data_IF_403551790845
#
_entry.id   IF_403551790845
#
_cell.length_a   1.000
_cell.length_b   1.000
_cell.length_c   1.000
_cell.angle_alpha   90.00
_cell.angle_beta   90.00
_cell.angle_gamma   90.00
#
_symmetry.space_group_name_H-M   'P 1'
#
loop_
_entity.id
_entity.type
_entity.pdbx_description
1 polymer ?
#
# COMPACT_ATOMS: atom_id res chain seq x y z
N UNK A 1 18.34 -14.69 8.03
CA UNK A 1 17.62 -15.48 8.81
C UNK A 1 17.78 -15.62 10.19
N UNK A 2 19.08 -15.68 10.84
CA UNK A 2 19.73 -15.91 11.94
C UNK A 2 19.58 -14.78 12.98
N UNK A 3 19.69 -13.53 12.51
CA UNK A 3 19.70 -12.46 13.63
C UNK A 3 17.99 -11.79 14.03
N UNK A 4 17.38 -11.74 12.74
CA UNK A 4 16.52 -10.99 12.77
C UNK A 4 15.05 -12.00 13.28
N UNK A 5 15.01 -13.04 12.80
CA UNK A 5 14.06 -14.12 12.62
C UNK A 5 14.05 -14.91 13.99
N UNK A 6 15.18 -15.11 15.15
CA UNK A 6 14.75 -15.12 16.53
C UNK A 6 14.40 -13.99 17.48
N UNK A 7 14.29 -12.44 17.05
CA UNK A 7 13.68 -11.21 17.52
C UNK A 7 12.75 -11.71 17.24
N UNK A 8 12.32 -11.74 15.74
CA UNK A 8 10.53 -11.70 15.67
C UNK A 8 9.60 -12.98 16.33
N UNK A 9 10.59 -14.08 16.65
CA UNK A 9 9.85 -15.38 17.29
C UNK A 9 9.73 -15.06 18.44
N UNK A 10 10.61 -14.65 19.22
CA UNK A 10 10.57 -13.38 20.81
C UNK A 10 9.79 -12.74 20.95
N UNK A 11 9.48 -11.74 20.44
CA UNK A 11 8.54 -10.56 20.51
C UNK A 11 7.25 -11.35 20.03
N UNK A 12 6.81 -12.19 19.12
CA UNK A 12 5.66 -13.22 18.72
C UNK A 12 5.07 -14.09 20.30
N UNK A 13 6.17 -14.59 20.74
CA UNK A 13 5.67 -15.69 21.99
C UNK A 13 5.35 -14.73 23.34
N UNK A 14 6.57 -13.52 22.80
CA UNK A 14 5.28 -12.37 24.12
C UNK A 14 4.55 -12.13 23.50
N UNK A 15 3.75 -11.88 22.97
CA UNK A 15 2.19 -11.68 22.22
C UNK A 15 1.50 -12.57 22.83
N UNK A 16 2.01 -13.81 22.39
CA UNK A 16 1.06 -14.80 22.37
C UNK A 16 0.99 -15.21 24.03
N UNK A 17 1.62 -14.81 25.07
CA UNK A 17 1.33 -15.24 26.19
C UNK A 17 0.63 -14.22 27.01
N UNK A 18 -0.02 -13.21 26.29
CA UNK A 18 -0.43 -11.85 26.97
C UNK A 18 -1.83 -11.97 25.52
N UNK A 19 -1.91 -13.28 24.55
CA UNK A 19 -3.37 -13.22 23.80
C UNK A 19 -3.33 -11.64 23.27
N UNK A 20 -2.46 -10.97 22.30
CA UNK A 20 -2.23 -9.89 21.94
C UNK A 20 -2.12 -9.99 20.44
N UNK A 21 -2.97 -9.27 19.32
CA UNK A 21 -2.27 -9.29 17.94
C UNK A 21 -1.14 -8.78 17.70
N UNK A 22 0.02 -9.37 17.11
CA UNK A 22 1.24 -8.43 16.64
C UNK A 22 0.91 -8.25 15.04
N UNK A 23 1.55 -7.35 14.73
CA UNK A 23 1.31 -7.13 13.07
C UNK A 23 2.99 -6.91 12.88
N UNK A 24 3.55 -7.21 11.59
CA UNK A 24 4.54 -7.32 10.58
C UNK A 24 4.28 -6.05 9.99
N UNK A 25 4.57 -4.52 10.28
CA UNK A 25 4.06 -3.84 9.15
C UNK A 25 4.83 -4.06 7.37
N UNK A 26 4.41 -3.63 6.62
CA UNK A 26 5.05 -3.57 5.15
C UNK A 26 5.66 -2.27 5.27
N UNK A 27 6.97 -2.74 4.52
CA UNK A 27 8.02 -1.09 4.50
C UNK A 27 8.01 -1.21 2.67
N UNK A 28 8.92 -0.90 2.20
CA UNK A 28 9.74 -1.03 0.70
C UNK A 28 9.77 -2.35 0.06
N UNK A 29 9.06 -2.23 -1.35
CA UNK A 29 8.89 -2.79 -1.94
C UNK A 29 9.74 -4.53 -2.26
N UNK A 30 10.81 -4.04 -2.39
CA UNK A 30 12.51 -4.87 -2.49
C UNK A 30 12.53 -5.49 -0.75
N UNK A 31 11.55 -5.72 0.05
CA UNK A 31 11.80 -6.10 1.49
C UNK A 31 10.26 -7.15 1.05
N UNK A 32 10.07 -7.22 0.73
CA UNK A 32 8.52 -7.84 0.55
C UNK A 32 8.79 -9.46 0.41
N UNK A 33 9.54 -10.12 -0.05
CA UNK A 33 10.31 -11.31 -0.46
C UNK A 33 10.69 -12.18 1.13
N UNK A 34 11.63 -10.99 1.57
CA UNK A 34 12.06 -11.41 2.89
C UNK A 34 10.91 -11.49 3.79
N UNK A 35 10.33 -10.94 4.24
CA UNK A 35 9.33 -10.71 4.84
C UNK A 35 8.39 -11.77 4.62
N UNK A 36 8.00 -12.05 3.95
CA UNK A 36 7.40 -13.94 3.44
C UNK A 36 8.20 -14.95 4.11
N UNK A 37 9.38 -15.04 4.01
CA UNK A 37 10.18 -16.14 4.38
C UNK A 37 9.85 -15.79 5.62
N UNK A 38 9.71 -14.77 6.13
CA UNK A 38 10.08 -15.02 8.25
C UNK A 38 8.81 -15.08 8.16
N UNK A 39 7.62 -14.32 8.15
CA UNK A 39 6.38 -14.97 7.78
C UNK A 39 5.98 -16.62 7.87
N UNK A 40 6.60 -17.00 7.02
CA UNK A 40 6.31 -18.70 6.61
C UNK A 40 7.21 -19.15 7.60
N UNK A 41 8.37 -19.33 7.95
CA UNK A 41 9.33 -19.44 9.41
C UNK A 41 8.00 -19.55 10.59
N UNK A 42 7.65 -18.35 10.68
CA UNK A 42 7.13 -18.15 11.85
C UNK A 42 5.53 -18.77 12.06
N UNK A 43 4.80 -19.02 11.07
CA UNK A 43 3.76 -19.48 11.18
C UNK A 43 3.78 -21.29 11.25
N UNK A 44 5.05 -22.07 11.05
CA UNK A 44 5.41 -23.12 11.63
C UNK A 44 5.72 -23.24 13.12
N UNK A 45 5.87 -22.58 13.53
CA UNK A 45 6.71 -22.87 15.14
C UNK A 45 5.86 -23.13 16.19
N UNK A 46 5.73 -24.46 16.69
CA UNK A 46 5.06 -24.93 17.57
C UNK A 46 4.53 -24.58 18.88
N UNK A 47 5.48 -23.77 19.12
CA UNK A 47 4.88 -22.96 20.68
C UNK A 47 3.75 -22.08 20.19
N UNK A 48 3.57 -21.78 18.54
CA UNK A 48 2.76 -20.98 17.96
C UNK A 48 1.54 -21.24 17.72
N UNK A 49 1.19 -22.59 17.60
CA UNK A 49 0.07 -23.65 17.32
C UNK A 49 -1.09 -23.12 17.89
N UNK A 50 -1.93 -23.01 17.30
CA UNK A 50 -3.65 -22.74 17.52
C UNK A 50 -3.72 -21.20 18.30
N UNK A 51 -2.87 -20.45 17.72
CA UNK A 51 -2.88 -19.08 18.00
C UNK A 51 -2.82 -18.27 16.96
N UNK A 52 -4.16 -17.25 16.59
CA UNK A 52 -4.41 -16.54 15.76
C UNK A 52 -4.09 -14.93 15.68
N UNK A 53 -2.90 -15.08 16.66
CA UNK A 53 -2.88 -13.45 16.80
C UNK A 53 -1.77 -12.72 15.78
N UNK A 54 -1.30 -13.61 15.05
CA UNK A 54 0.05 -13.24 13.51
C UNK A 54 -0.61 -12.21 13.04
N UNK A 55 -0.21 -11.02 12.86
CA UNK A 55 -0.94 -10.00 11.71
C UNK A 55 0.29 -9.54 10.70
N UNK A 56 0.09 -9.08 9.59
CA UNK A 56 1.10 -8.79 8.26
C UNK A 56 0.14 -8.00 7.45
N UNK A 57 0.68 -6.81 6.96
CA UNK A 57 0.46 -5.92 6.01
C UNK A 57 0.56 -6.46 4.85
N UNK A 58 -0.54 -6.02 3.89
CA UNK A 58 -0.07 -6.02 2.63
C UNK A 58 -0.44 -4.53 1.98
N UNK A 59 -0.12 -4.51 0.63
CA UNK A 59 -0.05 -3.28 0.40
C UNK A 59 -0.54 -3.19 -1.32
N UNK A 60 -1.66 -2.34 -1.46
CA UNK A 60 -2.20 -2.37 -2.71
C UNK A 60 -2.20 -2.06 -4.10
N UNK A 61 -1.34 -0.81 -3.63
CA UNK A 61 -0.26 -0.01 -4.81
C UNK A 61 0.58 -1.17 -5.32
N UNK A 62 0.94 -2.63 -5.10
CA UNK A 62 1.81 -3.13 -5.48
C UNK A 62 0.88 -4.10 -6.62
N UNK A 63 1.55 -4.52 -7.97
CA UNK A 63 1.30 -4.97 -8.62
C UNK A 63 0.92 -6.80 -8.23
N UNK A 64 1.78 -7.38 -6.81
CA UNK A 64 2.01 -8.29 -6.52
C UNK A 64 1.12 -8.65 -5.36
N UNK A 65 0.53 -7.82 -5.01
CA UNK A 65 -0.57 -7.65 -3.88
C UNK A 65 -1.44 -8.60 -4.12
N UNK A 66 -2.29 -9.19 -5.16
CA UNK A 66 -3.39 -9.49 -5.58
C UNK A 66 -2.54 -11.71 -4.95
N UNK A 67 -1.36 -11.36 -5.55
CA UNK A 67 -0.34 -12.99 -5.32
C UNK A 67 -0.11 -13.43 -4.19
N UNK A 68 0.12 -12.21 -3.46
CA UNK A 68 0.71 -12.31 -2.18
C UNK A 68 -0.88 -12.56 -1.36
N UNK A 69 -1.60 -12.41 -1.38
CA UNK A 69 -3.16 -12.79 -0.72
C UNK A 69 -3.15 -14.24 -0.98
N UNK A 70 -3.15 -14.79 -2.45
CA UNK A 70 -2.81 -16.41 -2.52
C UNK A 70 -1.70 -16.99 -2.08
N UNK A 71 -0.96 -16.66 -1.96
CA UNK A 71 0.24 -17.18 -1.01
C UNK A 71 -0.20 -17.31 0.39
N UNK A 72 -1.23 -16.26 0.84
CA UNK A 72 -1.44 -16.05 2.22
C UNK A 72 -2.52 -17.02 2.90
N UNK A 73 -2.88 -17.10 2.01
CA UNK A 73 -4.18 -18.14 1.83
C UNK A 73 -3.86 -19.64 2.10
N UNK A 74 -2.86 -20.19 0.66
CA UNK A 74 -1.95 -21.16 1.43
C UNK A 74 -1.67 -21.40 2.59
N UNK A 75 -0.78 -20.56 2.77
CA UNK A 75 0.46 -20.82 4.28
C UNK A 75 -1.07 -20.29 5.34
N UNK A 76 -1.67 -20.08 5.61
CA UNK A 76 -3.01 -20.38 6.37
C UNK A 76 -3.40 -21.04 6.33
N UNK A 77 -3.79 -22.49 5.34
CA UNK A 77 -4.35 -23.64 5.01
C UNK A 77 -2.96 -24.44 6.16
N UNK A 78 -2.07 -24.46 5.32
CA UNK A 78 -0.86 -25.37 5.32
C UNK A 78 -0.60 -25.06 7.26
N UNK A 79 -0.36 -23.91 7.35
CA UNK A 79 0.27 -23.65 8.93
C UNK A 79 -0.78 -23.83 10.20
N UNK A 80 -2.41 -24.35 9.25
CA UNK A 80 -3.96 -24.24 10.20
C UNK A 80 -3.96 -23.04 11.36
N UNK A 81 -4.08 -21.85 10.95
CA UNK A 81 -4.33 -20.52 11.77
C UNK A 81 -5.27 -19.65 10.68
N UNK A 82 -5.89 -19.08 11.26
CA UNK A 82 -6.55 -17.70 10.34
C UNK A 82 -5.55 -16.46 11.09
N UNK A 83 -4.89 -15.69 9.73
CA UNK A 83 -3.98 -14.66 9.56
C UNK A 83 -4.62 -13.24 10.13
N UNK A 84 -4.28 -12.27 10.97
CA UNK A 84 -4.84 -11.52 10.73
C UNK A 84 -4.30 -10.17 9.40
N UNK A 85 -4.64 -9.56 8.66
CA UNK A 85 -4.19 -9.18 7.53
C UNK A 85 -4.70 -7.89 7.12
N UNK A 86 -3.74 -6.81 7.58
CA UNK A 86 -4.10 -4.98 7.06
C UNK A 86 -4.06 -5.04 5.48
N UNK A 87 -4.89 -5.07 5.18
CA UNK A 87 -5.05 -4.12 4.02
C UNK A 87 -4.76 -2.35 3.85
N UNK A 88 -3.36 -2.10 3.16
CA UNK A 88 -3.14 -1.11 3.22
C UNK A 88 -3.31 -0.42 1.53
N UNK A 89 -3.39 0.83 1.12
CA UNK A 89 -2.97 1.47 -0.28
C UNK A 89 -1.06 0.97 -0.25
N UNK A 90 -0.84 1.66 0.44
CA UNK A 90 0.66 1.64 0.50
C UNK A 90 1.60 3.13 1.42
N UNK A 91 2.15 3.39 1.51
CA UNK A 91 3.07 4.69 2.40
C UNK A 91 4.07 5.34 1.85
N UNK A 92 4.76 4.31 0.51
CA UNK A 92 5.68 4.89 -0.18
C UNK A 92 5.80 5.30 -1.36
N UNK A 93 5.09 5.32 -1.55
CA UNK A 93 4.99 5.61 -3.38
C UNK A 93 5.76 6.58 -3.78
N UNK A 94 6.12 7.31 -3.21
CA UNK A 94 7.24 8.28 -3.93
C UNK A 94 8.83 7.71 -4.03
N UNK A 95 8.95 7.31 -2.97
CA UNK A 95 10.14 6.67 -2.96
C UNK A 95 9.85 5.43 -3.72
N UNK A 96 9.23 4.57 -4.06
CA UNK A 96 8.90 3.51 -5.09
C UNK A 96 9.45 4.38 -6.23
N UNK A 97 8.55 4.96 -6.46
CA UNK A 97 8.84 5.54 -8.29
C UNK A 97 10.35 5.91 -8.68
N UNK A 98 10.92 6.72 -7.41
CA UNK A 98 11.97 7.25 -7.55
C UNK A 98 12.84 5.99 -7.46
N UNK A 99 13.18 4.91 -6.90
CA UNK A 99 14.16 3.96 -6.67
C UNK A 99 13.87 3.43 -8.48
N UNK A 100 12.58 2.61 -8.99
CA UNK A 100 13.01 2.33 -9.87
C UNK A 100 12.96 3.24 -11.67
N UNK A 101 13.11 4.43 -11.14
CA UNK A 101 13.98 4.97 -12.16
C UNK A 101 15.16 5.36 -11.74
N UNK A 102 15.41 5.22 -10.73
CA UNK A 102 17.37 5.46 -10.44
C UNK A 102 17.63 4.68 -10.94
N UNK A 103 17.08 2.55 -10.53
CA UNK A 103 17.43 1.84 -11.07
C UNK A 103 17.57 1.27 -12.17
N UNK A 104 16.53 2.32 -13.50
CA UNK A 104 16.51 1.69 -14.55
C UNK A 104 15.72 0.21 -15.01
N UNK A 105 14.82 0.23 -14.26
CA UNK A 105 13.84 -1.27 -14.07
C UNK A 105 12.97 -1.19 -15.19
N UNK A 106 12.67 -2.33 -15.74
CA UNK A 106 11.74 -3.11 -16.61
C UNK A 106 10.42 -2.24 -16.81
N UNK A 107 9.82 -1.83 -15.18
CA UNK A 107 8.68 -1.17 -14.92
C UNK A 107 8.91 -1.14 -13.04
N UNK A 108 7.60 -0.36 -12.52
CA UNK A 108 7.20 0.10 -11.07
C UNK A 108 6.63 -1.15 -10.73
N UNK A 109 7.46 -1.27 -9.61
CA UNK A 109 6.94 -2.39 -8.81
C UNK A 109 5.44 -2.10 -8.15
N UNK A 110 4.82 -0.33 -8.30
CA UNK A 110 3.57 0.33 -7.46
C UNK A 110 2.75 0.37 -9.04
N UNK A 111 1.47 0.62 -8.91
CA UNK A 111 0.31 1.72 -9.95
C UNK A 111 1.33 3.28 -10.22
N UNK A 112 1.17 3.58 -10.94
CA UNK A 112 1.52 4.81 -11.48
C UNK A 112 0.39 5.89 -11.64
N UNK A 113 -1.15 5.13 -11.53
CA UNK A 113 -1.95 6.18 -11.25
C UNK A 113 -3.08 6.08 -9.68
N UNK A 114 -3.26 6.44 -9.16
CA UNK A 114 -3.73 6.79 -7.96
C UNK A 114 -5.21 5.18 -7.66
N UNK A 115 -5.81 5.91 -9.01
CA UNK A 115 -7.47 5.29 -9.36
C UNK A 115 -6.86 3.60 -9.35
N UNK A 116 -6.02 3.36 -9.81
CA UNK A 116 -5.39 1.74 -9.96
C UNK A 116 -4.89 1.25 -8.24
N UNK A 117 -4.76 2.05 -7.54
CA UNK A 117 -4.54 1.12 -6.43
C UNK A 117 -5.78 1.33 -5.86
N UNK A 118 -6.75 2.22 -5.51
CA UNK A 118 -8.13 1.95 -5.44
C UNK A 118 -8.75 0.78 -6.02
N UNK A 119 -8.67 0.83 -7.19
CA UNK A 119 -9.46 -0.97 -7.65
C UNK A 119 -8.56 -1.84 -7.11
N UNK A 120 -7.36 -1.91 -7.09
CA UNK A 120 -6.63 -3.32 -6.98
C UNK A 120 -6.77 -3.27 -5.00
N UNK A 121 -7.28 -2.40 -4.42
CA UNK A 121 -7.53 -2.35 -3.11
C UNK A 121 -9.01 -3.16 -3.09
N UNK A 122 -9.79 -2.85 -4.14
CA UNK A 122 -11.22 -3.07 -4.12
C UNK A 122 -11.14 -5.26 -4.11
N UNK A 123 -10.18 -5.12 -5.49
CA UNK A 123 -10.24 -6.42 -5.86
C UNK A 123 -9.76 -7.41 -4.68
N UNK A 124 -8.64 -6.70 -3.81
CA UNK A 124 -7.63 -7.58 -2.83
C UNK A 124 -8.85 -7.85 -1.65
N UNK A 125 -9.65 -6.60 -1.58
CA UNK A 125 -10.81 -6.78 -0.41
C UNK A 125 -11.51 -7.74 -0.65
N UNK A 126 -12.15 -7.90 -1.56
CA UNK A 126 -12.78 -9.56 -2.26
C UNK A 126 -12.19 -10.53 -2.46
N UNK A 127 -11.36 -10.55 -1.89
CA UNK A 127 -10.42 -11.86 -2.21
C UNK A 127 -9.78 -12.24 -0.48
N UNK A 128 -9.90 -11.14 0.35
CA UNK A 128 -9.57 -11.38 1.88
C UNK A 128 -11.47 -11.90 2.15
N UNK A 129 -12.94 -11.49 2.11
CA UNK A 129 -13.78 -11.19 2.27
C UNK A 129 -14.16 -12.76 2.32
N UNK A 130 -13.64 -13.67 0.96
CA UNK A 130 -13.88 -14.72 0.48
C UNK A 130 -13.65 -16.18 1.66
N UNK A 131 -12.56 -15.63 2.40
CA UNK A 131 -11.66 -16.80 2.88
C UNK A 131 -11.82 -16.54 4.31
N UNK A 132 -12.72 -15.77 5.17
CA UNK A 132 -13.12 -15.78 6.56
C UNK A 132 -12.79 -16.74 7.62
N UNK A 133 -12.69 -18.62 7.56
CA UNK A 133 -11.87 -19.08 8.22
C UNK A 133 -10.77 -19.00 8.22
N UNK A 134 -9.90 -18.32 7.20
CA UNK A 134 -8.60 -17.91 7.14
C UNK A 134 -7.67 -17.21 7.27
N UNK A 135 -8.31 -15.80 7.24
CA UNK A 135 -8.10 -14.44 7.20
C UNK A 135 -9.28 -13.87 7.88
N UNK A 136 -8.62 -12.77 9.06
CA UNK A 136 -9.42 -11.56 9.55
C UNK A 136 -8.93 -10.16 8.74
N UNK A 137 -10.22 -9.84 8.17
CA UNK A 137 -9.23 -9.04 7.33
C UNK A 137 -9.30 -7.81 7.86
N UNK A 138 -8.43 -7.09 7.85
CA UNK A 138 -8.43 -5.52 8.61
C UNK A 138 -8.10 -4.85 7.36
N UNK A 139 -9.11 -3.54 7.35
CA UNK A 139 -8.93 -2.45 6.41
C UNK A 139 -8.85 -1.06 6.40
N UNK A 140 -7.38 -0.68 6.21
CA UNK A 140 -7.03 0.63 6.72
C UNK A 140 -7.15 1.44 5.92
N UNK A 141 -8.21 2.65 5.86
CA UNK A 141 -8.41 3.70 4.94
C UNK A 141 -9.02 4.67 5.64
N UNK A 142 -8.80 5.73 5.10
CA UNK A 142 -9.31 6.93 5.39
C UNK A 142 -10.08 7.50 4.38
N UNK A 143 -10.26 6.90 3.24
CA UNK A 143 -11.61 6.95 2.07
C UNK A 143 -12.61 6.89 2.04
N UNK A 144 -13.85 7.62 2.27
CA UNK A 144 -15.13 7.02 2.82
C UNK A 144 -15.65 6.03 2.04
N UNK A 145 -15.26 6.66 0.29
CA UNK A 145 -15.56 5.24 -0.62
C UNK A 145 -15.39 4.02 -0.50
N UNK A 146 -13.97 4.30 -0.26
CA UNK A 146 -13.43 2.86 -0.01
C UNK A 146 -13.76 1.87 1.37
N UNK A 147 -14.47 2.84 2.06
CA UNK A 147 -14.50 2.23 3.28
C UNK A 147 -16.57 1.80 3.33
N UNK A 148 -17.16 2.73 2.41
CA UNK A 148 -18.49 2.65 1.87
C UNK A 148 -18.68 1.36 1.50
N UNK A 149 -17.47 0.91 0.36
CA UNK A 149 -17.87 -0.43 -0.38
C UNK A 149 -17.18 -1.20 0.08
N UNK A 150 -16.63 -1.33 1.03
CA UNK A 150 -15.86 -2.82 1.67
C UNK A 150 -16.88 -3.26 2.51
N UNK A 151 -17.76 -2.27 3.65
CA UNK A 151 -19.19 -2.29 4.37
C UNK A 151 -19.77 -3.34 3.34
N UNK A 152 -20.49 -2.62 1.91
CA UNK A 152 -20.89 -3.30 1.29
C UNK A 152 -20.74 -5.01 0.81
N UNK A 153 -18.97 -4.72 0.12
CA UNK A 153 -18.87 -5.96 -0.23
C UNK A 153 -19.28 -6.93 1.08
N UNK A 154 -18.74 -7.11 2.22
CA UNK A 154 -18.65 -8.13 3.44
C UNK A 154 -19.81 -8.58 3.41
N UNK A 155 -21.04 -7.49 2.44
CA UNK A 155 -22.43 -8.59 2.49
C UNK A 155 -23.02 -8.02 3.78
N UNK A 156 -24.19 -9.20 4.21
CA UNK A 156 -25.56 -9.23 4.89
C UNK A 156 -24.80 -10.15 6.36
N UNK A 157 -25.84 -9.80 7.81
CA UNK A 157 -25.32 -10.64 8.61
C UNK A 157 -23.82 -10.34 9.02
N UNK A 158 -23.30 -9.46 8.99
CA UNK A 158 -22.10 -8.87 10.23
C UNK A 158 -21.93 -9.44 11.58
N UNK A 159 -20.56 -10.02 11.79
CA UNK A 159 -20.46 -10.51 13.20
C UNK A 159 -19.58 -9.95 13.50
N UNK A 160 -19.07 -9.66 14.53
CA UNK A 160 -17.77 -9.50 15.49
C UNK A 160 -16.74 -10.46 14.82
N UNK A 161 -15.36 -9.94 14.65
CA UNK A 161 -14.76 -11.66 13.93
C UNK A 161 -14.50 -11.35 12.63
N UNK A 162 -15.41 -11.41 12.00
CA UNK A 162 -15.77 -10.89 10.41
C UNK A 162 -14.31 -10.38 9.81
N UNK A 163 -14.47 -8.89 10.23
CA UNK A 163 -13.38 -8.01 9.84
C UNK A 163 -14.05 -6.49 10.29
N UNK A 164 -12.46 -6.23 10.68
CA UNK A 164 -12.49 -4.52 11.37
C UNK A 164 -12.15 -3.65 10.23
N UNK A 165 -12.38 -2.26 10.69
CA UNK A 165 -11.33 -1.44 9.80
C UNK A 165 -10.49 -1.10 10.90
N UNK A 166 -9.18 0.13 10.09
CA UNK A 166 -8.52 0.98 10.92
C UNK A 166 -8.21 1.85 10.08
N UNK A 167 -7.76 2.95 11.20
CA UNK A 167 -6.75 4.22 10.49
C UNK A 167 -5.89 4.95 11.72
N UNK A 168 -5.36 5.60 11.24
CA UNK A 168 -4.32 6.48 11.87
C UNK A 168 -5.21 7.53 12.85
N UNK A 169 -4.45 7.32 13.72
CA UNK A 169 -4.34 8.46 14.81
C UNK A 169 -4.30 10.05 14.53
N UNK A 170 -5.07 11.01 14.72
CA UNK A 170 -5.27 11.92 14.22
C UNK A 170 -5.43 12.40 12.96
N UNK A 171 -6.35 11.15 12.44
CA UNK A 171 -6.48 11.04 11.00
C UNK A 171 -7.99 11.00 10.76
N UNK A 172 -8.30 9.51 11.48
CA UNK A 172 -9.43 8.77 10.63
C UNK A 172 -10.70 9.04 11.82
N UNK A 173 -10.42 9.77 13.05
CA UNK A 173 -11.54 9.35 14.15
C UNK A 173 -12.76 10.27 13.54
N UNK A 174 -12.42 11.70 12.50
CA UNK A 174 -13.55 12.01 12.37
C UNK A 174 -14.61 11.37 11.37
N UNK A 175 -14.07 10.13 10.81
CA UNK A 175 -14.71 9.24 9.66
C UNK A 175 -15.41 8.20 10.40
N UNK A 176 -14.47 7.64 11.05
CA UNK A 176 -14.87 6.51 11.98
C UNK A 176 -16.04 6.78 13.23
N UNK A 177 -16.14 8.11 13.79
CA UNK A 177 -17.21 8.42 14.38
C UNK A 177 -18.37 8.37 14.37
N UNK A 178 -18.62 8.15 12.56
CA UNK A 178 -19.97 7.70 11.93
C UNK A 178 -20.14 6.34 11.72
N UNK A 179 -18.89 5.40 12.14
CA UNK A 179 -19.00 3.97 11.78
C UNK A 179 -18.80 3.12 13.06
N UNK A 180 -17.72 3.04 13.90
CA UNK A 180 -18.08 2.72 15.47
C UNK A 180 -19.04 3.17 16.44
N UNK A 181 -19.93 2.27 17.00
CA UNK A 181 -20.67 2.70 17.81
C UNK A 181 -22.31 1.94 17.28
N UNK A 182 -23.28 2.35 18.36
CA UNK A 182 -24.56 1.73 18.14
C UNK A 182 -25.50 1.87 16.82
N UNK A 183 -25.88 1.39 16.00
CA UNK A 183 -27.37 1.77 15.15
C UNK A 183 -27.93 2.97 15.64
N UNK A 184 -28.31 2.38 17.06
CA UNK A 184 -29.46 3.41 17.44
C UNK A 184 -29.14 4.73 17.42
N UNK A 185 -27.82 5.18 17.32
CA UNK A 185 -26.88 6.07 17.60
C UNK A 185 -26.50 6.76 16.15
N UNK A 186 -27.01 6.33 14.90
CA UNK A 186 -27.04 6.58 13.89
C UNK A 186 -25.96 5.96 12.93
N UNK A 187 -25.10 4.65 14.13
CA UNK A 187 -23.42 4.65 13.21
C UNK A 187 -23.90 3.15 12.89
N UNK A 188 -22.88 3.24 11.60
CA UNK A 188 -22.64 1.38 11.28
C UNK A 188 -22.90 0.12 11.99
N UNK A 189 -21.88 0.41 13.27
CA UNK A 189 -21.63 -0.94 14.40
C UNK A 189 -20.77 -1.62 13.05
N UNK A 190 -19.74 -1.00 13.13
CA UNK A 190 -18.38 -2.03 12.45
C UNK A 190 -17.21 -1.09 13.45
N UNK A 191 -16.56 -2.23 13.99
CA UNK A 191 -15.28 -1.65 14.63
C UNK A 191 -14.00 -0.98 14.16
N UNK A 192 -13.38 -0.44 14.60
CA UNK A 192 -11.80 0.22 14.16
C UNK A 192 -11.23 0.18 14.97
N UNK A 193 -9.65 -0.26 14.74
CA UNK A 193 -8.40 -0.33 15.60
C UNK A 193 -8.11 1.00 14.95
N UNK A 194 -7.30 1.51 15.78
CA UNK A 194 -6.55 2.99 15.94
C UNK A 194 -5.53 2.62 16.03
N UNK A 195 -4.60 2.86 14.58
CA UNK A 195 -2.72 2.75 14.86
C UNK A 195 -2.24 3.91 15.77
N UNK A 196 -1.89 3.67 16.81
CA UNK A 196 -1.42 4.69 17.79
C UNK A 196 0.35 4.93 17.66
N UNK A 197 0.61 5.76 17.25
CA UNK A 197 2.33 5.94 17.48
C UNK A 197 2.54 6.27 18.56
N UNK A 198 3.68 5.98 19.26
CA UNK A 198 4.21 5.68 20.31
C UNK A 198 5.61 6.52 20.52
N UNK A 199 6.24 7.18 21.22
CA UNK A 199 7.68 7.83 21.04
C UNK A 199 8.06 9.39 20.84
N UNK A 200 9.19 9.31 21.50
CA UNK A 200 9.73 10.90 21.51
C UNK A 200 9.50 11.72 20.15
N UNK A 201 9.89 13.04 20.12
CA UNK A 201 10.24 13.77 18.71
C UNK A 201 11.48 13.19 17.91
N UNK A 202 12.51 12.34 18.57
CA UNK A 202 13.36 12.09 18.00
C UNK A 202 13.13 10.71 16.63
N UNK A 203 11.90 10.12 17.80
CA UNK A 203 11.52 8.60 16.63
C UNK A 203 10.46 8.97 15.58
N UNK A 204 9.99 10.44 15.90
CA UNK A 204 8.72 10.29 14.79
C UNK A 204 8.95 11.21 13.61
N UNK A 205 10.55 11.80 12.94
CA UNK A 205 10.55 12.57 12.22
C UNK A 205 10.34 12.02 10.21
N UNK A 206 10.50 10.28 10.60
CA UNK A 206 10.38 9.45 9.48
C UNK A 206 8.86 9.45 9.22
N UNK A 207 8.13 8.97 10.55
CA UNK A 207 6.84 8.88 10.27
C UNK A 207 6.33 10.30 9.81
N UNK A 208 6.51 11.06 10.66
CA UNK A 208 6.08 12.50 10.53
C UNK A 208 5.80 13.10 8.86
N UNK A 209 7.40 12.75 8.29
CA UNK A 209 7.41 12.65 6.73
C UNK A 209 6.42 12.20 5.71
N UNK A 210 6.18 10.94 6.51
CA UNK A 210 5.46 10.20 5.85
C UNK A 210 3.96 10.07 5.52
N UNK A 211 3.63 11.17 6.89
CA UNK A 211 2.27 11.81 7.06
C UNK A 211 1.86 12.83 6.26
N UNK A 212 2.88 13.49 6.05
CA UNK A 212 2.71 15.17 5.50
C UNK A 212 2.45 14.94 3.66
N UNK A 213 3.00 13.34 3.46
CA UNK A 213 3.20 13.11 2.02
C UNK A 213 1.81 12.62 1.98
N UNK A 214 1.57 11.97 2.67
CA UNK A 214 0.12 11.21 2.17
C UNK A 214 -1.09 12.18 2.31
N UNK A 215 -0.85 13.01 3.33
CA UNK A 215 -2.30 14.25 3.68
C UNK A 215 -2.00 15.34 2.94
N UNK A 216 -0.87 15.48 1.91
CA UNK A 216 -1.01 16.91 1.46
C UNK A 216 -0.59 16.79 -0.23
N UNK A 217 -0.69 15.37 -0.76
CA UNK A 217 -0.63 14.91 -1.80
C UNK A 217 -2.67 15.01 -2.30
N UNK A 218 -2.39 16.15 -3.89
CA UNK A 218 -3.71 16.62 -3.93
C UNK A 218 -4.70 15.25 -4.58
N UNK A 219 -4.24 14.37 -5.12
CA UNK A 219 -4.69 13.19 -5.50
C UNK A 219 -5.06 12.06 -3.64
N UNK A 220 -5.12 12.53 -2.33
CA UNK A 220 -5.61 11.81 -1.35
C UNK A 220 -6.85 12.31 -1.24
N UNK A 221 -7.65 11.44 -0.49
CA UNK A 221 -8.85 11.83 0.06
C UNK A 221 -9.11 12.79 0.93
N UNK A 222 -7.89 12.91 1.98
CA UNK A 222 -8.18 13.71 3.15
C UNK A 222 -8.24 14.86 2.49
N UNK A 223 -6.98 15.13 1.34
CA UNK A 223 -7.00 16.71 1.15
C UNK A 223 -8.23 17.26 0.41
N UNK A 224 -8.62 16.36 -0.78
CA UNK A 224 -9.72 16.95 -1.38
C UNK A 224 -11.30 16.97 -0.88
N UNK A 225 -11.39 16.34 0.26
CA UNK A 225 -12.56 16.30 1.32
C UNK A 225 -12.22 18.14 1.86
N UNK A 226 -11.32 18.26 1.77
CA UNK A 226 -11.02 19.91 2.45
C UNK A 226 -10.94 20.88 1.73
N UNK A 227 -11.02 20.77 0.72
CA UNK A 227 -11.79 21.31 -0.67
C UNK A 227 -12.93 21.29 -1.43
N UNK A 228 -13.76 22.55 -0.63
CA UNK A 228 -15.39 22.67 -0.60
C UNK A 228 -15.20 23.02 -2.29
N UNK A 229 -14.16 23.02 -3.22
CA UNK A 229 -15.18 23.56 -4.64
C UNK A 229 -15.41 22.08 -5.08
N UNK A 230 -14.80 20.54 -4.56
CA UNK A 230 -14.90 19.68 -5.09
C UNK A 230 -16.26 19.24 -4.92
N UNK A 231 -16.88 18.78 -6.11
CA UNK A 231 -18.71 18.25 -5.66
C UNK A 231 -18.44 16.23 -4.92
N UNK A 232 -18.93 16.45 -4.12
CA UNK A 232 -19.20 15.31 -3.52
C UNK A 232 -19.41 13.88 -4.71
N UNK A 233 -20.06 13.90 -5.92
CA UNK A 233 -20.27 13.07 -6.58
C UNK A 233 -18.95 12.60 -6.88
N UNK A 234 -17.91 13.78 -6.95
CA UNK A 234 -16.10 13.23 -8.15
C UNK A 234 -15.66 12.94 -6.65
N UNK A 235 -15.66 13.41 -5.49
CA UNK A 235 -15.56 13.17 -4.18
C UNK A 235 -15.30 11.42 -4.01
N UNK A 236 -16.74 11.03 -4.39
CA UNK A 236 -16.81 9.50 -4.38
C UNK A 236 -16.96 8.57 -5.16
N UNK A 237 -16.97 9.37 -6.71
CA UNK A 237 -16.80 8.46 -7.80
C UNK A 237 -16.31 7.07 -7.31
N UNK A 238 -16.52 6.42 -7.83
CA UNK A 238 -16.44 4.49 -8.26
C UNK A 238 -15.33 4.23 -9.23
N UNK A 239 -14.41 3.78 -8.65
CA UNK A 239 -12.73 3.87 -8.70
C UNK A 239 -12.61 3.30 -10.27
N UNK A 240 -13.50 1.92 -10.51
CA UNK A 240 -13.69 1.11 -11.54
C UNK A 240 -14.25 2.04 -12.98
N UNK A 241 -15.40 2.78 -12.34
CA UNK A 241 -16.12 3.52 -13.64
C UNK A 241 -15.22 4.58 -13.97
N UNK A 242 -13.79 4.87 -13.16
CA UNK A 242 -13.16 5.99 -13.31
C UNK A 242 -12.08 5.17 -14.33
N UNK A 243 -11.66 4.37 -14.19
CA UNK A 243 -10.51 3.34 -14.94
C UNK A 243 -11.42 3.37 -16.29
N UNK A 244 -12.63 3.11 -16.55
CA UNK A 244 -13.34 2.47 -17.90
C UNK A 244 -13.41 3.61 -18.37
N UNK A 245 -13.69 4.95 -17.64
CA UNK A 245 -13.97 6.41 -18.69
C UNK A 245 -12.46 6.69 -19.39
N UNK A 246 -11.17 6.47 -18.58
CA UNK A 246 -10.18 6.77 -18.89
C UNK A 246 -9.44 5.86 -20.09
N UNK A 247 -10.10 5.00 -20.77
CA UNK A 247 -9.73 3.96 -21.37
C UNK A 247 -8.75 3.00 -21.55
N UNK A 248 -8.56 1.80 -22.31
CA UNK A 248 -7.07 1.68 -21.83
C UNK A 248 -6.23 2.72 -22.25
N UNK A 249 -4.94 2.66 -21.49
CA UNK A 249 -3.85 3.82 -21.56
C UNK A 249 -3.48 3.19 -23.19
N UNK A 250 -3.91 4.25 -24.10
CA UNK A 250 -3.45 4.22 -25.84
C UNK A 250 -1.60 3.18 -25.35
N UNK A 251 -1.56 2.29 -25.95
CA UNK A 251 -0.15 1.67 -26.70
C UNK A 251 -0.02 2.46 -28.05
N UNK A 252 -0.31 4.36 -27.61
CA UNK A 252 0.24 4.73 -28.77
C UNK A 252 2.17 4.59 -28.46
N UNK A 253 2.65 3.55 -29.33
CA UNK A 253 4.04 3.60 -29.46
C UNK A 253 3.87 5.22 -30.44
N UNK A 254 5.30 6.10 -29.68
CA UNK A 254 5.84 6.64 -29.93
C UNK A 254 6.99 5.90 -30.07
N UNK A 255 6.82 6.14 -31.72
CA UNK A 255 8.48 5.71 -32.17
C UNK A 255 9.16 6.61 -31.37
N UNK A 256 10.39 5.99 -30.78
CA UNK A 256 11.66 7.32 -31.07
C UNK A 256 11.63 7.96 -31.89
N UNK A 257 11.93 9.39 -31.49
CA UNK A 257 12.27 10.29 -32.79
C UNK A 257 12.90 9.40 -33.70
N UNK A 258 13.24 9.07 -34.94
CA UNK A 258 13.63 8.97 -36.29
C UNK A 258 15.00 9.44 -36.10
N UNK A 259 16.33 8.85 -35.70
CA UNK A 259 17.49 9.92 -35.74
C UNK A 259 17.62 10.05 -37.28
N UNK A 260 17.39 11.36 -37.25
CA UNK A 260 18.09 11.76 -38.68
C UNK A 260 19.22 11.56 -38.98
N UNK A 261 19.39 10.66 -39.55
CA UNK A 261 21.62 10.10 -40.25
C UNK A 261 21.77 11.34 -40.14
N UNK A 262 21.16 12.35 -41.05
CA UNK A 262 22.04 13.83 -41.26
C UNK A 262 22.95 14.46 -39.33
N UNK A 263 22.09 14.01 -38.68
CA UNK A 263 22.87 14.90 -37.54
C UNK A 263 23.88 14.39 -37.13
N UNK A 264 24.01 12.86 -37.31
CA UNK A 264 25.23 12.18 -36.82
C UNK A 264 27.11 12.62 -37.60
N UNK A 265 26.71 13.71 -38.66
CA UNK A 265 27.92 13.43 -39.26
C UNK A 265 28.71 14.85 -38.87
N UNK A 266 28.32 15.73 -37.88
CA UNK A 266 28.98 16.82 -37.69
C UNK A 266 29.87 16.91 -36.94
N UNK A 267 30.32 16.09 -35.66
CA UNK A 267 30.56 16.11 -34.98
C UNK A 267 32.02 15.21 -34.94
N UNK A 268 32.45 14.48 -36.53
CA UNK A 268 33.62 13.75 -36.65
C UNK A 268 34.46 14.36 -37.77
N UNK A 269 34.65 15.18 -37.65
CA UNK A 269 36.01 16.18 -38.53
C UNK A 269 36.06 17.24 -38.39
N UNK A 270 37.09 17.79 -37.89
CA UNK A 270 37.91 18.59 -38.38
C UNK A 270 39.87 18.24 -37.62
N UNK A 271 40.86 18.05 -38.35
CA UNK A 271 41.75 18.12 -38.45
C UNK A 271 42.86 19.20 -37.83
N UNK A 272 43.95 19.33 -37.48
CA UNK A 272 44.92 20.20 -37.05
C UNK A 272 45.16 21.50 -38.57
N UNK A 273 45.98 22.75 -38.15
CA UNK A 273 46.57 23.33 -38.82
C UNK A 273 46.21 24.34 -39.51
N UNK A 274 46.54 25.67 -39.44
CA UNK A 274 47.24 26.46 -39.95
C UNK A 274 47.75 27.91 -39.35
N UNK A 275 48.95 28.07 -39.77
CA UNK A 275 50.30 28.68 -39.01
C UNK A 275 50.17 30.54 -39.35
N UNK A 276 50.09 31.21 -38.77
CA UNK A 276 50.52 32.48 -38.90
C UNK A 276 50.60 32.98 -40.28
N UNK A 277 50.96 34.91 -40.20
CA UNK A 277 51.39 35.29 -39.37
C UNK A 277 51.32 36.67 -39.00
N UNK A 278 52.28 37.14 -37.95
CA UNK A 278 52.32 38.60 -37.36
C UNK A 278 52.40 39.64 -38.14
N UNK A 279 52.70 40.74 -37.32
CA UNK A 279 52.68 42.30 -37.28
C UNK A 279 51.67 43.13 -36.41
N UNK A 280 51.69 44.02 -35.99
CA UNK A 280 52.66 44.91 -35.09
C UNK A 280 51.99 45.84 -34.56
N UNK A 281 52.35 46.74 -33.74
CA UNK A 281 52.20 47.41 -32.22
C UNK A 281 52.31 47.01 -31.25
#
# INVERSE_FOLDING_TARGET
MDELYPRLKSLTLLARQYDIGINIDAEEADRLEISLDLLEKLCFEPELAGWNGIGFVIQAYQKRCPFVIDSLIDLATRSRRRLMIRLVKGAYWDSEIKRAQMDGLEGYPVYTRKVYTDVSYLACAKKLLAVPSLIYPQFATHNAHTLAAIYQLAGQNYYPGQYEFQCLHGMGEPLYEQVVGKVADGKLNRPCRIYAPVGTHETLLAYLVRRLLENGANTSFVNRIADTTLPLDELVADPVSAVEKTGPAGGSGRSAPSEDPAAARSVRQRPQQLRGPGSGQ
#
